data_IF_699541304215
#
_entry.id   IF_699541304215
#
_cell.length_a   1.000
_cell.length_b   1.000
_cell.length_c   1.000
_cell.angle_alpha   90.00
_cell.angle_beta   90.00
_cell.angle_gamma   90.00
#
_symmetry.space_group_name_H-M   'P 1'
#
loop_
_entity.id
_entity.type
_entity.pdbx_description
1 polymer ?
#
# COMPACT_ATOMS: atom_id res chain seq x y z
N UNK A 1 -6.10 23.73 9.38
CA UNK A 1 -6.49 22.88 11.14
C UNK A 1 -4.96 22.33 11.02
N UNK A 2 -5.08 21.67 12.48
CA UNK A 2 -4.00 20.68 13.03
C UNK A 2 -4.43 19.18 13.07
N UNK A 3 -3.80 18.46 12.83
CA UNK A 3 -3.84 17.36 12.59
C UNK A 3 -2.78 16.42 13.52
N UNK A 4 -3.78 15.38 13.72
CA UNK A 4 -2.21 14.52 14.04
C UNK A 4 -2.64 13.03 14.13
N UNK A 5 -1.41 12.28 14.24
CA UNK A 5 -1.33 10.56 14.16
C UNK A 5 -0.71 9.80 15.44
N UNK A 6 -1.15 9.07 16.04
CA UNK A 6 -0.17 8.27 16.75
C UNK A 6 0.16 7.16 16.01
N UNK A 7 1.51 6.75 16.19
CA UNK A 7 2.21 5.69 15.68
C UNK A 7 2.42 4.84 16.04
N UNK A 8 1.92 4.68 17.72
CA UNK A 8 2.88 3.66 18.94
C UNK A 8 1.26 2.44 18.70
N UNK A 9 1.45 1.25 18.16
CA UNK A 9 0.63 0.01 19.26
C UNK A 9 0.49 0.33 20.72
N UNK A 10 -0.38 0.01 20.53
CA UNK A 10 -1.07 -0.18 22.32
C UNK A 10 -2.22 -0.77 22.24
N UNK A 11 -2.13 -1.60 23.55
CA UNK A 11 -3.34 -1.72 23.74
C UNK A 11 -4.13 -1.05 23.57
N UNK A 12 -5.93 -1.26 23.16
CA UNK A 12 -7.03 -0.54 23.00
C UNK A 12 -7.15 0.62 24.52
N UNK A 13 -6.74 0.08 25.47
CA UNK A 13 -6.63 1.07 26.25
C UNK A 13 -6.25 2.21 27.06
N UNK A 14 -5.06 2.27 26.34
CA UNK A 14 -4.10 3.01 26.28
C UNK A 14 -3.68 4.38 25.67
N UNK A 15 -5.41 4.61 24.54
CA UNK A 15 -5.19 5.99 23.41
C UNK A 15 -5.72 7.20 24.68
N UNK A 16 -6.34 7.14 25.36
CA UNK A 16 -7.28 8.47 25.80
C UNK A 16 -6.01 9.33 26.55
N UNK A 17 -4.74 9.05 27.60
CA UNK A 17 -3.71 10.13 27.08
C UNK A 17 -3.00 11.07 26.28
N UNK A 18 -2.81 10.45 25.05
CA UNK A 18 -2.31 10.71 23.76
C UNK A 18 -3.88 11.47 23.40
N UNK A 19 -4.84 11.29 23.35
CA UNK A 19 -6.41 12.21 22.71
C UNK A 19 -5.81 13.50 23.84
N UNK A 20 -5.85 13.49 24.85
CA UNK A 20 -6.19 14.45 26.06
C UNK A 20 -4.80 15.24 25.68
N UNK A 21 -3.35 14.76 25.09
CA UNK A 21 -2.31 15.39 25.18
C UNK A 21 -2.21 16.01 23.31
N UNK A 22 -3.11 15.28 22.29
CA UNK A 22 -3.67 16.22 21.27
C UNK A 22 -4.45 17.20 21.29
N UNK A 23 -5.31 17.38 22.30
CA UNK A 23 -6.05 18.30 22.37
C UNK A 23 -5.29 19.51 23.08
N UNK A 24 -4.47 19.20 23.81
CA UNK A 24 -3.53 20.61 24.40
C UNK A 24 -3.02 21.01 23.66
N UNK A 25 -2.13 20.43 22.63
CA UNK A 25 -2.22 21.06 21.35
C UNK A 25 -2.60 21.32 20.28
N UNK A 26 -3.81 21.34 20.59
CA UNK A 26 -4.52 22.46 19.70
C UNK A 26 -5.16 21.58 18.43
N UNK A 27 -4.91 19.67 18.38
CA UNK A 27 -5.54 19.33 17.51
C UNK A 27 -7.32 19.08 17.01
N UNK A 28 -7.29 19.47 15.79
CA UNK A 28 -8.66 19.58 15.17
C UNK A 28 -9.14 17.95 14.92
N UNK A 29 -8.03 17.04 14.37
CA UNK A 29 -8.58 15.66 14.03
C UNK A 29 -7.47 14.88 14.39
N UNK A 30 -7.60 13.57 14.72
CA UNK A 30 -6.43 12.91 15.58
C UNK A 30 -6.94 11.33 14.67
N UNK A 31 -5.94 10.73 13.93
CA UNK A 31 -5.96 9.09 13.09
C UNK A 31 -5.24 8.10 14.39
N UNK A 32 -5.77 7.16 14.78
CA UNK A 32 -5.37 6.12 15.73
C UNK A 32 -5.34 5.25 15.22
N UNK A 33 -4.43 4.02 15.29
CA UNK A 33 -3.61 3.21 14.78
C UNK A 33 -4.60 1.96 14.57
N UNK A 34 -4.77 1.01 13.59
CA UNK A 34 -5.55 0.06 13.52
C UNK A 34 -5.73 -0.89 14.42
N UNK A 35 -6.66 -1.18 14.90
CA UNK A 35 -7.10 -2.12 15.91
C UNK A 35 -6.79 -3.36 15.47
N UNK A 36 -6.08 -4.61 16.13
CA UNK A 36 -6.28 -6.10 15.63
C UNK A 36 -8.03 -6.27 15.08
N UNK A 37 -7.51 -7.53 14.22
CA UNK A 37 -8.73 -8.48 13.55
C UNK A 37 -9.51 -8.91 14.87
N UNK A 38 -9.05 -9.33 15.97
CA UNK A 38 -9.80 -10.21 17.47
C UNK A 38 -10.40 -8.72 18.16
N UNK A 39 -9.97 -8.11 17.65
CA UNK A 39 -11.25 -6.80 18.50
C UNK A 39 -12.39 -6.81 18.37
N UNK A 40 -13.07 -7.68 16.71
CA UNK A 40 -14.42 -7.58 16.44
C UNK A 40 -15.71 -7.91 17.32
N UNK A 41 -14.92 -8.95 18.60
CA UNK A 41 -16.31 -9.14 19.25
C UNK A 41 -16.40 -8.40 20.45
N UNK A 42 -15.69 -7.05 20.50
CA UNK A 42 -15.96 -5.84 21.72
C UNK A 42 -16.03 -4.54 20.34
N UNK A 43 -16.69 -4.55 19.25
CA UNK A 43 -16.83 -3.51 18.12
C UNK A 43 -18.01 -2.56 19.08
N UNK A 44 -19.21 -2.48 19.70
CA UNK A 44 -19.99 -1.90 20.39
C UNK A 44 -18.96 -1.06 21.58
N UNK A 45 -18.49 -2.04 22.63
CA UNK A 45 -18.07 -1.42 23.26
C UNK A 45 -16.77 -0.26 22.82
N UNK A 46 -15.70 -0.71 21.79
CA UNK A 46 -15.14 0.34 21.40
C UNK A 46 -15.88 1.37 20.82
N UNK A 47 -16.95 1.48 19.74
CA UNK A 47 -17.46 2.10 19.90
C UNK A 47 -17.96 3.54 20.68
N UNK A 48 -18.68 2.49 21.52
CA UNK A 48 -18.70 3.36 22.94
C UNK A 48 -17.13 4.22 23.83
N UNK A 49 -16.30 3.22 23.57
CA UNK A 49 -15.04 4.14 24.41
C UNK A 49 -14.82 5.30 23.11
N UNK A 50 -14.91 4.97 22.38
CA UNK A 50 -14.28 6.20 21.37
C UNK A 50 -15.10 7.41 20.82
N UNK A 51 -16.29 7.08 21.18
CA UNK A 51 -16.90 8.28 21.09
C UNK A 51 -17.27 9.24 22.27
N UNK A 52 -16.95 8.51 23.79
CA UNK A 52 -16.71 9.33 25.05
C UNK A 52 -15.73 10.04 25.28
N UNK A 53 -14.59 9.40 24.18
CA UNK A 53 -13.74 10.04 24.69
C UNK A 53 -12.91 11.16 23.44
N UNK A 54 -13.50 10.98 22.32
CA UNK A 54 -13.75 12.09 21.26
C UNK A 54 -14.36 13.24 22.19
N UNK A 55 -15.96 13.26 22.66
CA UNK A 55 -16.71 13.98 23.08
C UNK A 55 -15.59 14.82 24.64
N UNK A 56 -14.99 14.08 25.22
CA UNK A 56 -14.26 14.46 26.49
C UNK A 56 -13.50 15.19 25.90
N UNK A 57 -11.98 14.94 24.84
CA UNK A 57 -11.44 15.89 24.16
C UNK A 57 -11.73 16.89 23.33
N UNK A 58 -13.25 16.69 22.83
CA UNK A 58 -13.42 17.76 21.62
C UNK A 58 -12.49 17.80 20.77
N UNK A 59 -12.65 16.83 19.93
CA UNK A 59 -11.16 16.51 19.23
C UNK A 59 -12.04 15.62 18.10
N UNK A 60 -12.05 15.52 16.74
CA UNK A 60 -12.44 14.45 15.58
C UNK A 60 -11.59 13.33 15.89
N UNK A 61 -11.72 12.02 15.82
CA UNK A 61 -10.80 10.71 16.22
C UNK A 61 -11.51 10.01 15.20
N UNK A 62 -10.69 9.33 14.33
CA UNK A 62 -10.56 8.59 13.07
C UNK A 62 -9.77 7.42 13.61
N UNK A 63 -10.44 5.98 13.48
CA UNK A 63 -10.41 4.94 14.28
C UNK A 63 -10.66 3.88 12.92
N UNK A 64 -9.88 2.53 12.72
CA UNK A 64 -10.14 1.49 11.83
C UNK A 64 -10.45 0.10 12.97
N UNK A 65 -11.54 -0.05 12.83
CA UNK A 65 -12.44 -1.18 13.90
C UNK A 65 -12.89 -2.29 13.19
N UNK A 66 -12.97 -3.70 13.42
CA UNK A 66 -13.17 -4.78 12.81
C UNK A 66 -14.93 -4.92 13.47
N UNK A 67 -15.94 -5.26 12.47
CA UNK A 67 -17.51 -5.27 13.01
C UNK A 67 -17.70 -6.56 12.31
N UNK A 68 -18.54 -7.15 13.05
CA UNK A 68 -19.26 -8.57 12.87
C UNK A 68 -20.50 -8.42 12.15
N UNK A 69 -20.43 -8.16 11.53
CA UNK A 69 -21.37 -7.60 10.00
C UNK A 69 -22.44 -9.20 9.55
N UNK A 70 -24.02 -9.34 9.48
CA UNK A 70 -24.97 -10.45 8.87
C UNK A 70 -24.38 -10.04 7.21
N UNK A 71 -24.22 -11.18 6.81
CA UNK A 71 -24.26 -11.46 5.33
C UNK A 71 -25.16 -12.37 4.76
N UNK A 72 -26.37 -11.93 4.12
CA UNK A 72 -27.34 -13.36 4.30
C UNK A 72 -27.57 -14.01 5.50
N UNK A 73 -27.23 -14.99 5.27
CA UNK A 73 -27.13 -16.25 6.63
C UNK A 73 -25.87 -16.47 7.16
N UNK A 74 -24.75 -16.17 6.72
CA UNK A 74 -23.31 -15.98 7.81
C UNK A 74 -22.99 -14.52 8.21
N UNK A 75 -22.44 -14.65 8.83
CA UNK A 75 -22.06 -13.48 9.58
C UNK A 75 -20.25 -13.56 9.25
N UNK A 76 -19.92 -12.58 8.53
CA UNK A 76 -18.99 -12.16 8.42
C UNK A 76 -17.88 -11.13 9.23
N UNK A 77 -16.36 -10.88 8.94
CA UNK A 77 -15.75 -9.52 9.56
C UNK A 77 -15.94 -8.76 8.18
N UNK A 78 -16.21 -7.97 8.12
CA UNK A 78 -15.79 -6.35 8.01
C UNK A 78 -14.86 -5.24 8.40
N UNK A 79 -14.21 -5.10 7.87
CA UNK A 79 -13.15 -3.06 7.66
C UNK A 79 -14.24 -2.50 7.74
N UNK A 80 -13.92 -1.80 9.24
CA UNK A 80 -14.90 -0.27 8.98
C UNK A 80 -13.78 1.10 9.47
N UNK A 81 -13.74 1.62 8.37
CA UNK A 81 -13.01 3.39 9.45
C UNK A 81 -14.02 4.08 10.05
N UNK A 82 -14.46 4.55 10.90
CA UNK A 82 -15.01 5.42 11.92
C UNK A 82 -14.56 6.89 12.16
N UNK A 83 -15.22 7.87 11.93
CA UNK A 83 -14.94 9.05 12.16
C UNK A 83 -15.78 9.15 12.96
N UNK A 84 -15.10 10.25 14.12
CA UNK A 84 -16.24 10.11 15.65
C UNK A 84 -15.85 12.13 15.75
N UNK A 85 -17.09 12.88 15.83
CA UNK A 85 -17.03 14.02 15.52
C UNK A 85 -16.47 14.83 17.19
N UNK A 86 -16.59 15.94 17.20
CA UNK A 86 -16.17 16.56 18.76
C UNK A 86 -17.26 16.37 19.84
N UNK A 87 -17.98 16.06 19.48
CA UNK A 87 -19.42 15.46 20.00
C UNK A 87 -19.44 14.53 20.92
N UNK A 88 -18.82 13.43 19.88
CA UNK A 88 -18.89 11.95 19.75
C UNK A 88 -19.66 10.97 19.13
N UNK A 89 -20.05 11.95 18.05
CA UNK A 89 -21.46 11.63 17.37
C UNK A 89 -20.64 10.61 15.89
N UNK A 90 -20.90 9.84 15.44
CA UNK A 90 -20.09 9.28 14.08
C UNK A 90 -20.64 10.25 13.23
N UNK A 91 -19.54 10.55 12.18
CA UNK A 91 -19.74 11.82 11.30
C UNK A 91 -19.62 10.63 9.78
N UNK A 92 -18.82 9.80 9.97
CA UNK A 92 -18.92 9.41 8.75
C UNK A 92 -18.61 7.64 9.08
N UNK A 93 -18.81 6.62 8.06
CA UNK A 93 -18.55 5.15 8.31
C UNK A 93 -17.88 4.92 6.98
N UNK A 94 -17.02 4.22 6.31
CA UNK A 94 -16.72 3.70 5.50
C UNK A 94 -16.33 2.06 5.63
N UNK A 95 -16.69 1.19 4.95
CA UNK A 95 -17.18 -0.59 5.11
C UNK A 95 -16.24 -0.79 3.55
N UNK A 96 -15.39 -1.85 3.91
CA UNK A 96 -14.83 -2.62 3.15
C UNK A 96 -15.10 -4.10 3.61
N UNK A 97 -15.54 -5.21 2.65
CA UNK A 97 -15.56 -6.69 3.21
C UNK A 97 -13.96 -7.01 3.63
N UNK A 98 -13.55 -8.42 4.46
CA UNK A 98 -12.56 -8.19 4.96
C UNK A 98 -11.70 -9.30 3.67
N UNK A 99 -12.47 -10.29 3.19
CA UNK A 99 -12.18 -10.88 2.00
C UNK A 99 -12.88 -10.67 1.11
N UNK A 100 -12.78 -11.53 -0.29
CA UNK A 100 -13.45 -11.54 -1.26
C UNK A 100 -14.89 -12.41 -1.90
N UNK A 101 -15.28 -12.68 -0.56
CA UNK A 101 -16.20 -13.57 -0.49
C UNK A 101 -17.12 -13.07 0.04
N UNK A 102 -17.28 -11.83 1.07
CA UNK A 102 -17.97 -11.01 1.85
C UNK A 102 -19.09 -10.37 1.09
N UNK A 103 -19.92 -10.47 0.79
CA UNK A 103 -20.81 -9.69 -0.79
C UNK A 103 -21.23 -8.61 1.30
N UNK A 104 -21.30 -8.14 1.97
CA UNK A 104 -22.33 -7.55 2.95
C UNK A 104 -22.10 -6.16 3.02
N UNK A 105 -21.23 -5.72 2.34
CA UNK A 105 -21.30 -4.43 1.78
C UNK A 105 -20.71 -4.01 0.49
N UNK A 106 -22.24 -3.48 0.42
CA UNK A 106 -21.91 -2.81 -1.41
C UNK A 106 -21.08 -2.00 -1.19
N UNK A 107 -19.75 -1.89 -2.49
CA UNK A 107 -18.94 -0.94 -2.49
C UNK A 107 -19.77 0.09 -3.04
N UNK A 108 -19.85 1.19 -2.27
CA UNK A 108 -19.95 2.46 -2.62
C UNK A 108 -19.21 3.09 -3.64
N UNK A 109 -19.74 3.18 -4.91
CA UNK A 109 -19.00 3.79 -6.02
C UNK A 109 -18.40 5.16 -5.75
N UNK A 110 -19.22 5.83 -4.83
CA UNK A 110 -18.57 7.08 -4.21
C UNK A 110 -17.84 7.26 -2.98
N UNK A 111 -16.81 7.92 -3.37
CA UNK A 111 -16.04 8.14 -1.72
C UNK A 111 -16.75 8.60 -0.70
N UNK A 112 -16.53 8.18 0.04
CA UNK A 112 -16.77 8.00 1.53
C UNK A 112 -16.24 9.84 1.96
N UNK A 113 -17.30 10.69 2.37
CA UNK A 113 -16.67 12.12 2.39
C UNK A 113 -17.59 12.46 4.16
N UNK A 114 -17.53 13.59 5.11
CA UNK A 114 -17.76 14.34 5.85
C UNK A 114 -17.29 15.99 5.69
N UNK A 115 -17.58 16.96 6.24
CA UNK A 115 -17.51 18.30 6.30
C UNK A 115 -17.41 18.46 8.06
N UNK A 116 -16.35 19.04 8.40
CA UNK A 116 -16.04 18.95 9.80
C UNK A 116 -16.69 20.66 10.53
N UNK A 117 -16.89 21.11 11.85
CA UNK A 117 -17.39 21.75 11.82
C UNK A 117 -16.31 23.18 11.74
N UNK A 118 -15.02 22.97 11.81
CA UNK A 118 -13.93 23.96 10.90
C UNK A 118 -13.64 24.09 9.82
N UNK A 119 -14.91 23.84 8.54
CA UNK A 119 -15.49 23.75 7.34
C UNK A 119 -14.04 22.93 6.17
N UNK A 120 -13.85 21.95 6.91
CA UNK A 120 -13.08 20.98 6.08
C UNK A 120 -13.71 19.88 5.34
N UNK A 121 -14.11 19.51 4.27
CA UNK A 121 -14.21 18.68 3.61
C UNK A 121 -13.03 17.18 3.63
N UNK A 122 -13.51 16.24 4.17
CA UNK A 122 -12.16 14.98 4.44
C UNK A 122 -13.33 13.62 3.10
N UNK A 123 -12.43 12.87 2.90
CA UNK A 123 -12.63 11.68 2.36
C UNK A 123 -11.75 10.70 3.35
N UNK A 124 -12.39 10.08 3.52
CA UNK A 124 -12.58 8.42 3.56
C UNK A 124 -11.72 7.35 2.89
N UNK A 125 -10.57 6.82 3.29
CA UNK A 125 -9.74 5.86 2.49
C UNK A 125 -9.00 4.55 3.52
N UNK A 126 -9.10 2.89 2.80
CA UNK A 126 -8.22 2.98 3.44
C UNK A 126 -6.88 2.64 2.10
N UNK A 127 -5.73 1.85 2.82
CA UNK A 127 -4.56 1.85 2.52
C UNK A 127 -4.20 1.20 0.97
N UNK A 128 -5.37 0.29 1.06
CA UNK A 128 -5.50 -0.11 -0.64
C UNK A 128 -6.08 0.69 -1.56
N UNK A 129 -7.08 1.81 -1.18
CA UNK A 129 -7.57 2.39 -1.98
C UNK A 129 -6.73 3.39 -2.82
N UNK A 130 -5.56 3.71 -2.31
CA UNK A 130 -4.66 4.88 -3.31
C UNK A 130 -4.28 4.14 -4.49
N UNK A 131 -3.94 2.63 -4.32
CA UNK A 131 -3.24 2.03 -5.44
C UNK A 131 -4.68 1.75 -6.16
N UNK A 132 -5.80 1.36 -5.80
CA UNK A 132 -7.11 0.67 -6.53
C UNK A 132 -7.34 2.07 -7.42
N UNK A 133 -7.84 2.93 -6.74
CA UNK A 133 -9.06 4.18 -7.14
C UNK A 133 -8.00 5.31 -8.61
N UNK A 134 -9.22 5.68 -9.38
CA UNK A 134 -8.31 6.78 -10.26
C UNK A 134 -8.33 7.99 -9.66
N UNK A 135 -7.66 8.99 -10.02
CA UNK A 135 -7.73 10.38 -9.56
C UNK A 135 -9.09 10.91 -10.01
N UNK A 136 -9.89 10.25 -10.50
CA UNK A 136 -11.16 10.70 -10.89
C UNK A 136 -12.20 10.57 -9.78
N UNK A 137 -11.85 9.02 -8.84
CA UNK A 137 -12.60 8.84 -7.97
C UNK A 137 -12.05 10.14 -6.70
N UNK A 138 -11.24 10.61 -6.64
CA UNK A 138 -10.86 11.61 -5.44
C UNK A 138 -11.28 13.09 -5.73
N UNK A 139 -12.13 13.48 -6.98
CA UNK A 139 -12.23 14.45 -7.60
C UNK A 139 -13.02 15.57 -6.58
N UNK A 140 -12.35 16.53 -6.69
CA UNK A 140 -13.20 17.84 -5.49
C UNK A 140 -12.68 17.60 -4.06
N UNK A 141 -11.95 15.99 -3.59
CA UNK A 141 -11.42 16.13 -2.23
C UNK A 141 -10.27 16.45 -2.08
N UNK A 142 -9.92 17.09 -1.17
CA UNK A 142 -8.14 17.30 -1.44
C UNK A 142 -7.95 17.20 0.27
N UNK A 143 -8.05 16.53 1.31
CA UNK A 143 -8.09 16.57 2.16
C UNK A 143 -8.72 15.03 2.53
N UNK A 144 -7.69 13.69 3.35
CA UNK A 144 -8.19 12.36 3.39
C UNK A 144 -7.67 12.12 4.50
N UNK A 145 -8.59 10.97 5.34
CA UNK A 145 -8.13 10.45 6.22
C UNK A 145 -7.95 8.97 5.89
N UNK A 146 -6.97 8.15 6.34
CA UNK A 146 -6.93 6.78 6.04
C UNK A 146 -6.10 6.01 7.31
N UNK A 147 -7.00 4.60 7.08
CA UNK A 147 -7.23 4.16 8.43
C UNK A 147 -6.97 2.33 8.16
N UNK A 148 -6.66 1.35 8.34
CA UNK A 148 -6.53 0.41 8.29
C UNK A 148 -5.35 -0.48 7.13
N UNK A 149 -4.84 -1.54 7.89
CA UNK A 149 -3.89 -1.92 7.21
C UNK A 149 -4.09 -2.78 6.04
N UNK A 150 -3.12 -2.88 5.11
CA UNK A 150 -2.99 -3.36 3.93
C UNK A 150 -1.79 -4.22 3.73
N UNK A 151 -1.92 -5.50 3.54
CA UNK A 151 -0.49 -6.35 3.20
C UNK A 151 -0.80 -6.56 1.71
N UNK A 152 -0.08 -5.71 0.87
CA UNK A 152 0.23 -6.08 -0.61
C UNK A 152 1.32 -6.88 -0.78
N UNK A 153 1.13 -7.75 -2.17
CA UNK A 153 2.12 -8.87 -2.94
C UNK A 153 3.10 -7.67 -3.24
N UNK A 154 3.38 -6.56 -3.90
CA UNK A 154 4.13 -5.22 -4.05
C UNK A 154 4.73 -4.29 -2.74
N UNK A 155 5.90 -4.74 -2.83
CA UNK A 155 6.49 -4.67 -1.49
C UNK A 155 6.47 -2.78 -1.29
N UNK A 156 5.93 -2.10 -1.85
CA UNK A 156 6.13 -0.50 -1.83
C UNK A 156 4.86 -0.25 -2.19
N UNK A 157 4.01 -1.06 -2.33
CA UNK A 157 2.49 -0.79 -1.88
C UNK A 157 1.77 -0.87 -0.90
N UNK A 158 2.27 -0.04 0.42
CA UNK A 158 2.01 0.14 1.67
C UNK A 158 1.76 1.33 2.14
N UNK A 159 1.20 1.57 3.10
CA UNK A 159 1.17 3.62 3.83
C UNK A 159 2.21 3.57 3.66
N UNK A 160 3.52 3.09 4.26
CA UNK A 160 4.65 4.12 4.95
C UNK A 160 5.08 4.13 3.40
N UNK A 161 5.43 3.69 1.88
CA UNK A 161 5.92 3.63 1.06
C UNK A 161 5.27 4.53 0.25
N UNK A 162 3.98 4.15 0.00
CA UNK A 162 3.25 4.53 -1.14
C UNK A 162 2.14 5.83 -1.02
N UNK A 163 1.77 6.33 0.56
CA UNK A 163 0.96 7.22 0.71
C UNK A 163 1.88 8.79 0.64
N UNK A 164 3.08 8.84 0.64
CA UNK A 164 3.96 10.13 0.62
C UNK A 164 3.93 10.63 -1.29
N UNK A 165 3.78 9.15 -2.04
CA UNK A 165 3.99 9.41 -3.60
C UNK A 165 2.20 10.06 -3.81
N UNK A 166 1.71 9.16 -3.13
CA UNK A 166 0.12 9.13 -3.62
C UNK A 166 -0.29 10.91 -3.52
N UNK A 167 0.05 11.35 -2.13
CA UNK A 167 0.17 12.67 -1.29
C UNK A 167 0.63 13.91 -2.35
N UNK A 168 1.97 13.17 -3.33
CA UNK A 168 2.91 14.36 -3.50
C UNK A 168 1.40 14.20 -5.14
N UNK A 169 1.54 13.33 -5.83
CA UNK A 169 0.86 13.33 -6.94
C UNK A 169 -0.27 13.99 -7.14
N UNK A 170 -1.32 14.01 -5.51
CA UNK A 170 -2.70 14.33 -5.73
C UNK A 170 -2.58 15.88 -5.06
N UNK A 171 -1.60 16.32 -4.88
CA UNK A 171 -1.27 17.29 -4.24
C UNK A 171 -2.52 17.36 -3.28
N UNK A 172 -2.50 16.49 -2.16
CA UNK A 172 -3.81 16.29 -1.03
C UNK A 172 -3.18 16.27 0.15
N UNK A 173 -3.76 16.71 1.02
CA UNK A 173 -3.23 16.65 2.58
C UNK A 173 -3.87 15.07 2.88
N UNK A 174 -2.91 14.25 3.24
CA UNK A 174 -3.24 12.41 3.72
C UNK A 174 -2.77 12.73 5.35
N UNK A 175 -3.46 12.53 5.82
CA UNK A 175 -3.50 12.38 7.33
C UNK A 175 -3.82 10.08 7.23
N UNK A 176 -2.71 9.45 7.78
CA UNK A 176 -2.88 8.24 7.32
C UNK A 176 -2.11 7.50 8.81
N UNK A 177 -2.30 5.96 9.07
CA UNK A 177 -1.60 5.61 10.77
C UNK A 177 -0.38 5.31 10.57
N UNK A 178 0.06 5.77 9.23
CA UNK A 178 1.59 5.58 8.72
C UNK A 178 2.36 7.21 8.53
N UNK A 179 1.45 8.42 9.00
CA UNK A 179 1.98 9.78 9.17
C UNK A 179 1.60 10.72 7.98
N UNK A 180 1.77 12.22 8.71
CA UNK A 180 1.22 13.34 8.18
C UNK A 180 2.25 13.93 6.71
N UNK A 181 0.89 13.79 5.91
CA UNK A 181 1.52 14.45 4.46
C UNK A 181 0.51 15.39 3.96
N UNK A 182 1.17 16.27 3.64
CA UNK A 182 0.95 17.50 2.90
C UNK A 182 1.08 17.94 1.64
N UNK A 183 0.49 16.78 0.92
CA UNK A 183 0.86 17.27 -0.20
C UNK A 183 2.00 17.28 -0.93
N UNK A 184 2.92 18.65 -1.72
CA UNK A 184 4.08 18.53 -2.18
C UNK A 184 5.01 18.89 -1.24
N UNK A 185 4.78 19.12 -0.01
CA UNK A 185 5.58 19.22 1.31
C UNK A 185 6.07 17.70 2.26
N UNK A 186 5.13 16.88 1.60
CA UNK A 186 5.66 15.25 1.82
C UNK A 186 5.23 15.24 3.28
N UNK A 187 5.78 14.23 3.78
CA UNK A 187 5.91 13.64 5.37
C UNK A 187 6.30 14.91 6.52
N UNK A 188 5.53 15.14 7.24
CA UNK A 188 5.64 16.04 8.63
C UNK A 188 6.29 15.44 9.54
N UNK A 189 7.00 15.92 10.28
CA UNK A 189 8.01 15.17 10.98
C UNK A 189 7.67 15.87 12.58
N UNK A 190 7.53 15.01 13.57
CA UNK A 190 6.89 15.31 14.88
C UNK A 190 7.49 14.10 15.48
N UNK A 191 7.37 14.44 17.22
CA UNK A 191 7.22 13.15 18.05
C UNK A 191 7.18 12.07 17.70
N UNK A 192 7.90 10.90 18.10
CA UNK A 192 8.02 9.65 17.41
C UNK A 192 6.75 8.86 17.71
N UNK A 193 5.72 9.47 18.63
CA UNK A 193 4.86 8.79 19.69
C UNK A 193 3.53 9.65 19.12
N UNK A 194 3.69 10.74 18.40
CA UNK A 194 2.22 12.03 18.20
C UNK A 194 3.26 12.68 17.24
N UNK A 195 2.69 12.16 16.20
CA UNK A 195 2.74 13.84 14.75
C UNK A 195 2.12 14.66 14.82
N UNK A 196 2.27 15.67 14.69
CA UNK A 196 1.00 16.45 14.69
C UNK A 196 1.80 17.67 13.80
N UNK A 197 0.68 17.88 12.74
CA UNK A 197 0.86 19.13 11.75
C UNK A 197 0.00 20.26 11.60
N UNK A 198 0.44 21.01 11.04
CA UNK A 198 -0.71 22.47 10.71
C UNK A 198 -1.12 22.21 8.99
N UNK A 199 -1.85 21.75 8.82
CA UNK A 199 -2.14 21.82 7.34
C UNK A 199 -3.30 22.56 6.50
N UNK A 200 -2.99 22.76 5.30
CA UNK A 200 -3.89 24.07 5.13
C UNK A 200 -5.26 23.19 4.49
N UNK A 201 -6.37 24.09 4.42
CA UNK A 201 -7.55 24.06 4.54
C UNK A 201 -7.97 23.36 2.83
N UNK A 202 -6.63 24.08 2.17
CA UNK A 202 -7.34 23.58 0.34
C UNK A 202 -6.64 22.55 -0.47
N UNK A 203 -5.92 21.75 0.44
CA UNK A 203 -4.86 20.51 0.09
C UNK A 203 -3.49 21.28 -0.03
N UNK A 204 -2.46 20.33 0.05
CA UNK A 204 -1.08 20.97 -0.53
C UNK A 204 -0.41 21.61 0.52
N UNK A 205 0.61 22.14 0.33
CA UNK A 205 1.59 23.27 1.01
C UNK A 205 2.54 23.87 -0.05
N UNK A 206 2.76 25.58 -0.21
CA UNK A 206 3.53 26.26 -0.97
C UNK A 206 5.03 26.04 -0.58
N UNK A 207 5.25 25.29 0.70
CA UNK A 207 6.56 24.63 1.04
C UNK A 207 6.91 23.51 0.31
N UNK A 208 7.75 23.17 -0.29
CA UNK A 208 8.42 21.85 -1.07
C UNK A 208 9.58 21.20 -0.45
N UNK A 209 8.59 20.27 0.53
CA UNK A 209 9.60 19.39 1.84
C UNK A 209 9.22 17.75 1.54
N UNK A 210 9.56 17.04 2.52
CA UNK A 210 10.20 15.72 2.35
C UNK A 210 9.51 14.31 1.67
N UNK A 211 9.92 14.13 0.41
CA UNK A 211 9.35 12.62 0.24
C UNK A 211 10.62 11.49 1.23
N UNK A 212 9.96 11.03 2.43
CA UNK A 212 10.57 9.88 2.70
C UNK A 212 9.87 9.20 3.43
N UNK A 213 9.94 7.79 2.99
CA UNK A 213 9.18 6.61 4.41
C UNK A 213 10.81 6.57 5.32
N UNK A 214 9.63 6.24 6.61
CA UNK A 214 10.68 5.88 7.78
C UNK A 214 10.82 4.51 7.78
N UNK A 215 12.16 4.46 7.56
CA UNK A 215 12.91 2.74 7.70
C UNK A 215 11.89 2.24 8.83
N UNK A 216 11.19 1.45 8.46
CA UNK A 216 10.42 0.36 9.15
C UNK A 216 10.15 -0.57 8.37
N UNK A 217 10.81 -2.00 8.75
CA UNK A 217 10.58 -3.54 7.92
C UNK A 217 10.47 -3.25 6.64
N UNK A 218 11.15 -2.83 5.57
CA UNK A 218 10.75 -2.81 4.45
C UNK A 218 10.79 -4.20 3.71
N UNK A 219 10.02 -4.71 3.24
CA UNK A 219 9.91 -5.96 2.82
C UNK A 219 10.54 -5.44 1.22
N UNK A 220 11.79 -6.21 0.59
CA UNK A 220 12.31 -5.87 -0.59
C UNK A 220 11.29 -6.70 -1.89
N UNK A 221 11.50 -6.01 -2.37
CA UNK A 221 10.41 -5.98 -3.97
C UNK A 221 11.37 -7.77 -4.25
N UNK A 222 10.12 -8.47 -4.68
CA UNK A 222 9.80 -9.80 -5.41
C UNK A 222 10.51 -9.05 -6.79
N UNK A 223 11.63 -9.59 -7.23
CA UNK A 223 12.11 -9.14 -8.57
C UNK A 223 11.95 -9.84 -9.94
N UNK A 224 11.27 -11.40 -9.54
CA UNK A 224 11.09 -12.69 -9.79
C UNK A 224 10.40 -12.60 -11.26
N UNK A 225 9.35 -11.41 -11.47
CA UNK A 225 8.81 -10.98 -12.65
C UNK A 225 9.41 -10.21 -13.62
N UNK A 226 10.51 -9.53 -12.97
CA UNK A 226 11.44 -7.86 -13.37
C UNK A 226 12.43 -8.51 -14.77
N UNK A 227 12.30 -7.82 -15.47
CA UNK A 227 13.60 -7.97 -16.39
C UNK A 227 14.89 -7.02 -15.61
N UNK A 228 15.84 -7.62 -15.27
CA UNK A 228 16.94 -7.04 -14.51
C UNK A 228 18.26 -7.02 -15.07
N UNK A 229 19.24 -6.08 -14.58
CA UNK A 229 20.25 -5.30 -15.25
C UNK A 229 20.86 -5.28 -13.92
N UNK A 230 22.30 -6.22 -13.47
CA UNK A 230 22.89 -5.43 -12.57
C UNK A 230 23.51 -4.11 -12.93
N UNK A 231 23.42 -3.14 -12.15
CA UNK A 231 24.42 -2.24 -11.92
C UNK A 231 25.70 -2.14 -11.65
N UNK A 232 26.57 -1.36 -12.76
CA UNK A 232 27.48 -1.88 -12.78
C UNK A 232 28.60 -0.26 -11.91
N UNK A 233 28.31 -0.62 -10.27
CA UNK A 233 28.77 -0.04 -9.46
C UNK A 233 30.49 1.16 -9.53
N UNK A 234 31.08 0.11 -10.29
CA UNK A 234 32.48 0.81 -10.65
C UNK A 234 32.40 2.00 -11.55
N UNK A 235 31.80 1.42 -13.02
CA UNK A 235 31.31 2.28 -14.43
C UNK A 235 30.38 3.47 -13.47
N UNK A 236 29.86 3.29 -12.54
CA UNK A 236 28.36 4.27 -12.15
C UNK A 236 29.37 5.54 -11.21
N UNK A 237 31.04 5.29 -10.95
CA UNK A 237 31.55 6.61 -10.52
C UNK A 237 31.40 7.35 -11.59
N UNK A 238 31.39 6.57 -13.03
CA UNK A 238 32.08 8.21 -13.56
C UNK A 238 30.78 8.56 -14.49
N UNK A 239 29.65 7.82 -14.06
CA UNK A 239 28.31 8.26 -14.90
C UNK A 239 27.95 7.21 -15.41
N UNK A 240 26.99 6.08 -15.13
CA UNK A 240 26.82 4.89 -16.24
C UNK A 240 25.43 5.47 -16.74
N UNK A 241 25.03 5.09 -17.69
CA UNK A 241 23.75 4.98 -18.50
C UNK A 241 23.60 3.40 -19.19
N UNK A 242 22.38 3.42 -18.84
CA UNK A 242 21.69 1.94 -19.15
C UNK A 242 19.86 1.76 -19.94
N UNK A 243 19.63 0.83 -20.45
CA UNK A 243 18.46 0.82 -20.85
C UNK A 243 17.82 -0.65 -21.13
N UNK A 244 16.68 -1.26 -19.83
CA UNK A 244 16.30 -2.07 -19.03
C UNK A 244 14.77 -2.13 -20.01
N UNK A 245 14.47 -3.48 -20.90
CA UNK A 245 13.31 -3.42 -21.63
C UNK A 245 12.49 -4.53 -20.82
N UNK A 246 11.30 -4.26 -21.02
CA UNK A 246 10.01 -5.36 -20.22
C UNK A 246 8.89 -5.66 -21.63
N UNK A 247 8.62 -6.49 -22.38
CA UNK A 247 8.15 -6.39 -23.76
C UNK A 247 7.88 -4.82 -24.39
N UNK A 248 6.86 -3.99 -24.31
CA UNK A 248 7.15 -2.96 -25.24
C UNK A 248 7.53 -1.58 -24.50
N UNK A 249 7.60 -1.93 -23.30
CA UNK A 249 8.04 -1.06 -21.99
C UNK A 249 9.86 -0.77 -21.78
N UNK A 250 10.23 0.44 -22.04
CA UNK A 250 12.02 0.68 -22.03
C UNK A 250 11.71 1.60 -20.58
N UNK A 251 12.72 1.28 -19.63
CA UNK A 251 13.65 2.16 -18.59
C UNK A 251 15.06 2.65 -18.87
N UNK A 252 15.11 3.98 -19.05
CA UNK A 252 16.39 4.70 -19.08
C UNK A 252 17.13 4.84 -18.18
N UNK A 253 17.76 4.69 -17.47
CA UNK A 253 18.90 4.60 -16.24
C UNK A 253 19.49 5.36 -16.64
N UNK A 254 20.03 6.53 -15.38
CA UNK A 254 21.04 7.21 -15.12
C UNK A 254 21.42 7.41 -13.20
N UNK A 255 22.95 6.86 -13.89
CA UNK A 255 23.31 7.02 -12.34
C UNK A 255 24.82 6.98 -11.89
N UNK A 256 25.28 7.93 -11.10
CA UNK A 256 26.08 8.33 -10.57
C UNK A 256 26.70 8.49 -9.23
N UNK A 257 27.64 7.65 -8.84
CA UNK A 257 28.04 7.21 -7.29
C UNK A 257 29.50 8.20 -6.84
N UNK A 258 29.15 8.28 -5.68
CA UNK A 258 30.76 9.19 -5.17
C UNK A 258 31.56 7.57 -5.25
N UNK A 259 32.81 8.32 -5.72
CA UNK A 259 34.35 7.51 -5.79
C UNK A 259 34.60 7.31 -4.48
N UNK A 260 34.23 6.32 -3.97
CA UNK A 260 35.29 5.65 -2.84
C UNK A 260 33.97 4.80 -2.23
N UNK A 261 32.93 4.36 -3.04
CA UNK A 261 31.85 3.22 -1.87
C UNK A 261 32.23 1.95 -2.29
N UNK A 262 32.37 1.11 -1.43
CA UNK A 262 33.18 -0.13 -1.06
C UNK A 262 31.86 -0.57 -1.91
N UNK A 263 32.57 -1.33 -2.25
CA UNK A 263 32.49 -3.01 -3.23
C UNK A 263 31.05 -3.62 -2.84
N UNK A 264 30.30 -4.09 -1.73
CA UNK A 264 29.92 -5.14 -1.12
C UNK A 264 27.98 -4.81 -1.42
N UNK A 265 28.02 -3.24 -1.74
CA UNK A 265 26.31 -3.24 -1.82
C UNK A 265 26.38 -3.50 -3.95
N UNK A 266 25.23 -4.23 -4.01
CA UNK A 266 24.37 -4.56 -5.30
C UNK A 266 23.22 -4.10 -5.59
N UNK A 267 23.29 -4.05 -6.75
CA UNK A 267 22.02 -3.02 -6.93
C UNK A 267 21.41 -3.31 -7.95
N UNK A 268 20.74 -3.24 -9.01
CA UNK A 268 19.82 -3.77 -9.79
C UNK A 268 19.08 -2.75 -10.97
N UNK A 269 18.66 -2.80 -12.14
CA UNK A 269 18.00 -1.85 -12.28
C UNK A 269 17.33 -2.59 -12.88
N UNK A 270 15.91 -2.57 -12.42
CA UNK A 270 14.83 -3.38 -13.13
C UNK A 270 13.99 -2.48 -13.79
N UNK A 271 13.13 -3.64 -15.05
CA UNK A 271 11.77 -3.07 -15.83
C UNK A 271 10.71 -4.20 -15.61
N UNK A 272 9.45 -3.60 -15.74
CA UNK A 272 8.08 -4.36 -15.65
C UNK A 272 7.03 -3.80 -16.10
N UNK A 273 6.22 -5.08 -17.16
CA UNK A 273 5.40 -4.42 -17.69
C UNK A 273 3.80 -5.64 -17.43
N UNK A 274 2.61 -5.18 -17.05
CA UNK A 274 2.48 -6.84 -16.73
C UNK A 274 1.38 -6.50 -15.98
N UNK A 275 0.70 -7.44 -15.28
CA UNK A 275 -0.13 -7.59 -13.98
C UNK A 275 0.48 -7.99 -12.72
N UNK A 276 0.42 -7.38 -11.73
CA UNK A 276 0.72 -7.69 -10.55
C UNK A 276 -0.19 -7.57 -9.51
N UNK A 277 -0.30 -9.38 -8.44
CA UNK A 277 -1.15 -9.36 -7.49
C UNK A 277 -1.41 -8.48 -6.53
N UNK A 278 -2.13 -7.46 -6.02
CA UNK A 278 -2.06 -6.39 -5.10
C UNK A 278 -2.44 -7.02 -4.16
N UNK A 279 -3.24 -7.68 -4.13
CA UNK A 279 -3.83 -8.30 -2.87
C UNK A 279 -4.35 -9.87 -3.44
N UNK A 280 -5.06 -10.46 -2.47
CA UNK A 280 -5.63 -11.66 -2.54
C UNK A 280 -6.38 -11.56 -3.63
N UNK A 281 -7.26 -10.48 -4.21
CA UNK A 281 -7.96 -10.27 -4.49
C UNK A 281 -8.69 -9.20 -5.98
N UNK A 282 -7.25 -8.26 -5.80
CA UNK A 282 -7.24 -7.26 -6.62
C UNK A 282 -5.73 -7.47 -7.59
N UNK A 283 -5.77 -7.23 -8.77
CA UNK A 283 -4.80 -7.41 -9.46
C UNK A 283 -4.69 -6.04 -10.37
N UNK A 284 -3.36 -5.51 -9.89
CA UNK A 284 -2.88 -4.09 -10.88
C UNK A 284 -2.55 -4.45 -12.02
N UNK A 285 -2.59 -3.20 -12.85
CA UNK A 285 -1.68 -3.83 -14.90
C UNK A 285 -0.94 -2.35 -14.45
N UNK A 286 1.01 -2.72 -14.34
CA UNK A 286 1.31 -1.42 -14.19
C UNK A 286 2.78 -1.38 -15.10
N UNK A 287 3.21 -0.58 -15.39
CA UNK A 287 4.49 -0.39 -15.96
C UNK A 287 5.51 0.12 -14.89
N UNK A 288 6.74 -0.60 -14.25
CA UNK A 288 7.33 0.03 -13.55
C UNK A 288 8.96 -0.02 -13.94
N UNK A 289 9.61 1.20 -13.68
CA UNK A 289 11.07 1.09 -13.69
C UNK A 289 11.44 1.49 -12.38
N UNK A 290 12.53 0.58 -11.21
CA UNK A 290 13.11 0.64 -10.20
C UNK A 290 14.72 0.08 -10.30
N UNK A 291 15.55 0.76 -9.30
CA UNK A 291 16.80 0.73 -8.96
C UNK A 291 16.47 0.31 -7.58
N UNK A 292 16.79 -1.56 -7.70
CA UNK A 292 16.75 -1.76 -6.21
C UNK A 292 18.05 -2.23 -5.68
N UNK A 293 18.41 -2.23 -4.45
CA UNK A 293 19.66 -2.77 -3.92
C UNK A 293 19.44 -2.79 -2.61
N UNK A 294 20.50 -3.74 -1.99
CA UNK A 294 20.40 -4.41 -0.89
C UNK A 294 20.10 -3.23 0.62
N UNK A 295 19.54 -3.94 1.50
CA UNK A 295 19.80 -3.57 2.89
C UNK A 295 21.10 -3.09 3.24
N UNK A 296 21.69 -1.72 3.34
CA UNK A 296 22.84 -1.25 4.56
C UNK A 296 23.87 -1.22 3.30
N UNK A 297 23.54 -0.59 2.13
CA UNK A 297 24.78 0.02 1.40
C UNK A 297 25.29 1.50 2.17
N UNK A 298 26.22 1.61 2.34
CA UNK A 298 26.66 3.20 2.23
C UNK A 298 27.15 4.05 0.65
N UNK A 299 26.42 2.84 0.38
CA UNK A 299 26.28 3.91 -1.10
C UNK A 299 25.79 5.23 -1.24
N UNK A 300 26.54 6.53 -1.68
CA UNK A 300 26.19 7.44 -1.72
C UNK A 300 25.77 7.80 -3.41
N UNK A 301 24.66 8.12 -3.71
CA UNK A 301 23.90 8.33 -5.26
C UNK A 301 24.58 9.90 -5.35
N UNK A 302 25.36 10.01 -6.28
CA UNK A 302 25.48 11.50 -6.39
C UNK A 302 23.85 12.10 -7.12
N UNK A 303 23.89 11.27 -8.45
CA UNK A 303 22.60 11.52 -8.96
C UNK A 303 22.22 10.46 -9.45
N UNK A 304 20.69 10.06 -9.40
CA UNK A 304 19.80 9.17 -9.59
C UNK A 304 19.12 10.09 -10.67
N UNK A 305 18.85 9.10 -12.16
CA UNK A 305 17.88 9.51 -13.15
C UNK A 305 17.05 8.50 -13.93
N UNK A 306 15.45 8.40 -13.48
CA UNK A 306 15.54 7.46 -14.22
C UNK A 306 13.91 7.61 -15.40
N UNK A 307 14.26 7.85 -16.47
CA UNK A 307 13.06 7.83 -17.50
C UNK A 307 12.38 6.95 -18.50
N UNK A 308 11.12 6.83 -18.38
CA UNK A 308 10.70 6.22 -19.48
C UNK A 308 9.21 6.51 -20.08
N UNK A 309 8.65 6.04 -20.72
CA UNK A 309 7.69 6.65 -21.93
C UNK A 309 5.83 5.97 -21.57
N UNK A 310 5.49 6.33 -20.57
CA UNK A 310 4.07 5.67 -19.86
C UNK A 310 2.89 5.91 -21.05
N UNK A 311 2.09 5.07 -21.24
CA UNK A 311 0.44 5.79 -21.54
C UNK A 311 0.08 6.92 -21.02
N UNK A 312 -0.50 7.59 -21.89
CA UNK A 312 -1.52 8.56 -21.05
C UNK A 312 -2.48 8.50 -20.47
N UNK A 313 -3.26 6.95 -20.37
CA UNK A 313 -3.99 6.71 -18.84
C UNK A 313 -3.29 6.42 -17.95
N UNK A 314 -1.93 6.03 -17.99
CA UNK A 314 -1.74 5.50 -16.45
C UNK A 314 -1.18 6.58 -15.52
N UNK A 315 -1.40 6.20 -14.35
CA UNK A 315 -1.38 7.59 -12.94
C UNK A 315 0.44 7.26 -12.96
N UNK A 316 1.16 7.91 -12.66
CA UNK A 316 2.51 8.05 -12.51
C UNK A 316 2.93 8.49 -11.08
N UNK A 317 3.62 7.84 -10.23
CA UNK A 317 3.65 7.77 -8.76
C UNK A 317 5.61 7.34 -8.86
N UNK A 318 6.10 8.85 -7.95
CA UNK A 318 7.88 8.29 -7.61
C UNK A 318 7.89 7.17 -6.59
N UNK A 319 8.60 6.38 -6.85
CA UNK A 319 9.28 5.45 -5.71
C UNK A 319 10.35 6.01 -5.11
N UNK A 320 10.97 6.50 -4.04
CA UNK A 320 11.94 6.62 -3.19
C UNK A 320 12.06 6.22 -1.41
N UNK A 321 12.46 5.06 -1.83
CA UNK A 321 12.71 4.49 -0.66
C UNK A 321 14.22 4.52 0.11
N UNK A 322 14.24 5.11 0.81
CA UNK A 322 16.09 5.79 1.72
C UNK A 322 15.63 5.40 3.18
N UNK A 323 17.09 5.33 3.98
CA UNK A 323 17.32 5.33 4.86
C UNK A 323 16.81 6.45 5.29
N UNK A 324 17.53 7.50 4.65
CA UNK A 324 17.52 9.06 4.99
C UNK A 324 16.15 9.57 4.45
N UNK A 325 15.91 10.94 5.13
CA UNK A 325 14.92 11.81 4.90
C UNK A 325 15.48 12.59 3.55
N UNK A 326 14.80 12.76 2.69
CA UNK A 326 15.15 13.46 0.63
C UNK A 326 14.84 14.55 0.96
N UNK A 327 15.45 15.41 0.96
CA UNK A 327 14.97 17.11 0.94
C UNK A 327 13.89 17.16 -0.76
N UNK A 328 12.92 18.04 -0.60
CA UNK A 328 12.57 18.39 -1.76
C UNK A 328 13.43 18.97 -3.70
N UNK A 329 14.30 19.74 -2.78
CA UNK A 329 15.28 20.28 -3.51
C UNK A 329 16.14 19.30 -4.30
N UNK A 330 16.48 18.31 -3.29
CA UNK A 330 16.95 17.09 -4.46
C UNK A 330 16.23 16.11 -5.37
N UNK A 331 14.80 16.33 -5.63
CA UNK A 331 14.11 15.22 -6.07
C UNK A 331 13.55 16.44 -7.01
N UNK A 332 13.34 15.88 -7.99
CA UNK A 332 12.13 16.24 -9.26
C UNK A 332 11.39 14.76 -9.85
N UNK A 333 10.41 15.35 -10.31
CA UNK A 333 9.36 14.49 -10.89
C UNK A 333 9.06 15.33 -11.87
N UNK A 334 9.13 14.67 -13.34
CA UNK A 334 8.17 15.57 -14.41
C UNK A 334 7.94 14.83 -15.61
N UNK A 335 6.57 15.44 -15.49
CA UNK A 335 6.10 14.91 -16.67
C UNK A 335 5.84 15.34 -18.10
N UNK A 336 6.41 15.38 -19.19
CA UNK A 336 5.98 16.07 -20.42
C UNK A 336 5.27 15.38 -21.16
N UNK A 337 4.30 15.56 -21.73
CA UNK A 337 3.30 14.73 -22.84
C UNK A 337 4.21 15.05 -24.40
N UNK A 338 3.73 13.74 -25.07
CA UNK A 338 4.08 13.67 -26.10
C UNK A 338 3.70 12.56 -27.34
N UNK A 339 2.47 13.91 -27.92
CA UNK A 339 1.49 12.89 -28.82
C UNK A 339 0.57 12.03 -27.57
N UNK A 340 0.78 10.96 -28.26
CA UNK A 340 -0.19 9.96 -27.46
C UNK A 340 0.67 9.41 -25.76
N UNK A 341 1.64 9.53 -25.41
CA UNK A 341 2.64 9.46 -24.36
C UNK A 341 3.15 10.50 -23.63
N UNK A 342 3.42 10.18 -22.44
CA UNK A 342 3.67 10.96 -21.30
C UNK A 342 5.51 10.35 -21.27
N UNK A 343 6.19 11.14 -21.28
CA UNK A 343 7.86 10.83 -20.74
C UNK A 343 7.96 11.84 -19.75
N UNK A 344 8.00 10.51 -18.41
CA UNK A 344 7.57 11.02 -17.00
C UNK A 344 9.85 10.57 -16.51
N UNK A 345 10.01 11.25 -15.75
CA UNK A 345 11.50 11.52 -14.83
C UNK A 345 11.36 11.42 -13.67
N UNK A 346 11.88 10.85 -13.18
CA UNK A 346 12.80 10.79 -12.08
C UNK A 346 14.05 11.14 -11.65
N UNK A 347 14.49 12.57 -11.18
CA UNK A 347 15.86 12.99 -10.97
C UNK A 347 16.02 12.81 -9.44
N UNK A 348 16.98 12.23 -9.19
CA UNK A 348 17.09 12.27 -7.72
C UNK A 348 18.81 13.07 -7.17
N UNK A 349 19.68 13.63 -6.27
CA UNK A 349 20.05 14.36 -6.40
C UNK A 349 20.90 14.11 -4.59
N UNK A 350 22.46 13.51 -4.45
CA UNK A 350 22.94 13.25 -3.15
C UNK A 350 21.69 12.36 -2.24
N UNK A 351 21.74 11.08 -2.83
CA UNK A 351 20.81 10.33 -2.08
C UNK A 351 21.77 9.06 -1.20
N UNK A 352 21.26 8.36 0.11
CA UNK A 352 21.93 8.14 0.63
C UNK A 352 21.49 6.62 1.06
N UNK A 353 21.88 5.29 1.32
CA UNK A 353 20.87 4.30 1.73
C UNK A 353 19.89 4.12 0.91
N UNK A 354 20.07 4.02 -0.41
CA UNK A 354 18.89 3.66 -1.08
C UNK A 354 18.61 2.51 -1.48
N UNK A 355 17.42 2.18 -1.21
CA UNK A 355 16.78 0.47 -0.98
C UNK A 355 15.70 0.82 -2.72
N UNK A 356 14.83 1.58 -2.84
CA UNK A 356 14.16 1.08 -3.88
C UNK A 356 14.07 2.92 -4.75
N UNK A 357 14.46 3.07 -5.71
CA UNK A 357 14.01 4.68 -6.29
C UNK A 357 13.43 4.40 -7.64
N UNK A 358 12.55 4.90 -7.89
CA UNK A 358 12.25 4.53 -9.13
C UNK A 358 10.52 4.73 -9.74
N UNK A 359 9.82 4.45 -10.96
CA UNK A 359 8.38 5.52 -10.88
C UNK A 359 7.23 4.59 -11.34
N UNK A 360 6.38 4.08 -10.53
CA UNK A 360 5.36 2.97 -10.99
C UNK A 360 4.25 3.47 -11.90
N UNK A 361 4.25 3.06 -12.87
CA UNK A 361 2.99 3.65 -13.51
C UNK A 361 1.56 2.68 -13.40
N UNK A 362 0.16 3.37 -12.70
CA UNK A 362 -0.72 2.13 -12.86
C UNK A 362 -1.57 2.45 -13.67
N UNK A 363 -1.92 1.75 -14.75
CA UNK A 363 -2.82 1.49 -15.81
C UNK A 363 -4.29 1.68 -15.08
N UNK A 364 -5.40 2.65 -15.23
CA UNK A 364 -6.85 2.59 -14.62
C UNK A 364 -7.77 1.18 -15.52
N UNK A 365 -7.45 1.57 -16.37
CA UNK A 365 -8.25 0.55 -17.45
C UNK A 365 -8.22 -0.68 -17.58
N UNK A 366 -7.48 -1.34 -16.77
CA UNK A 366 -7.56 -2.83 -16.93
C UNK A 366 -7.63 -3.39 -15.86
N UNK A 367 -8.96 -3.79 -15.22
CA UNK A 367 -9.66 -4.73 -14.32
C UNK A 367 -10.49 -5.52 -15.07
N UNK A 368 -10.39 -5.94 -16.13
CA UNK A 368 -11.06 -6.61 -17.11
C UNK A 368 -10.26 -7.73 -16.80
N UNK A 369 -10.82 -8.88 -17.00
CA UNK A 369 -10.91 -10.50 -16.83
C UNK A 369 -9.89 -11.54 -18.01
N UNK A 370 -9.02 -10.56 -18.53
CA UNK A 370 -8.34 -10.89 -19.82
C UNK A 370 -6.43 -10.92 -19.43
N UNK A 371 -5.65 -10.48 -18.38
CA UNK A 371 -4.14 -10.57 -18.53
C UNK A 371 -3.93 -11.83 -18.22
N UNK A 372 -2.82 -12.43 -18.54
CA UNK A 372 -2.36 -13.73 -17.85
C UNK A 372 -1.21 -13.39 -17.24
N UNK A 373 -1.26 -14.11 -15.71
CA UNK A 373 0.14 -13.66 -14.86
C UNK A 373 1.06 -13.43 -15.84
N UNK A 374 1.77 -12.96 -15.34
CA UNK A 374 3.08 -12.92 -15.36
C UNK A 374 3.99 -14.01 -15.91
N UNK A 375 4.59 -14.56 -16.66
CA UNK A 375 5.77 -15.37 -17.14
C UNK A 375 6.98 -15.40 -16.51
N UNK A 376 7.00 -16.74 -15.07
CA UNK A 376 7.93 -17.06 -14.79
C UNK A 376 9.25 -16.96 -15.97
N UNK A 377 10.63 -16.24 -15.70
CA UNK A 377 11.50 -17.04 -16.36
C UNK A 377 12.37 -17.78 -15.73
N UNK A 378 11.55 -19.09 -15.14
CA UNK A 378 12.01 -19.93 -15.03
C UNK A 378 11.93 -21.32 -15.97
N UNK A 379 13.06 -21.86 -16.66
CA UNK A 379 13.16 -22.87 -17.15
C UNK A 379 13.70 -24.14 -16.14
N UNK A 380 12.73 -24.30 -15.05
CA UNK A 380 12.18 -25.12 -14.58
C UNK A 380 10.64 -25.52 -14.63
N UNK A 381 10.68 -26.94 -15.26
CA UNK A 381 9.19 -27.51 -15.25
C UNK A 381 8.30 -27.34 -14.15
N UNK A 382 6.83 -27.37 -14.31
CA UNK A 382 5.81 -27.18 -13.93
C UNK A 382 5.44 -28.57 -13.19
N UNK A 383 6.25 -28.20 -11.39
CA UNK A 383 6.01 -29.66 -10.73
C UNK A 383 5.16 -29.50 -10.01
N UNK A 384 5.19 -28.08 -8.95
CA UNK A 384 5.06 -27.93 -8.21
C UNK A 384 3.64 -27.26 -7.74
N UNK A 385 2.90 -27.17 -8.29
CA UNK A 385 1.15 -26.57 -8.50
C UNK A 385 0.24 -27.96 -8.10
N UNK A 386 0.73 -29.39 -8.49
CA UNK A 386 0.04 -30.26 -8.93
C UNK A 386 0.36 -30.53 -6.97
N UNK A 387 1.23 -30.38 -6.56
CA UNK A 387 1.22 -31.47 -4.72
C UNK A 387 0.94 -30.60 -3.97
N UNK A 388 0.54 -29.00 -4.18
CA UNK A 388 -0.11 -27.96 -2.82
C UNK A 388 -1.70 -28.52 -3.17
N UNK A 389 -2.28 -29.02 -4.55
CA UNK A 389 -3.57 -29.61 -4.48
C UNK A 389 -3.98 -30.40 -4.27
N UNK A 390 -3.09 -31.58 -4.33
CA UNK A 390 -3.26 -32.80 -3.67
C UNK A 390 -3.33 -33.19 -2.59
N UNK A 391 -2.46 -32.37 -1.59
CA UNK A 391 -2.43 -32.31 -0.23
C UNK A 391 -3.21 -31.39 0.81
N UNK A 392 -4.40 -30.66 0.09
CA UNK A 392 -4.99 -30.35 0.82
C UNK A 392 -6.06 -30.47 1.57
N UNK A 393 -6.18 -30.32 3.11
CA UNK A 393 -6.98 -31.62 3.98
C UNK A 393 -8.30 -31.84 3.39
N UNK A 394 -9.28 -31.06 2.49
CA UNK A 394 -11.01 -31.57 1.36
C UNK A 394 -10.13 -32.56 0.84
N UNK A 395 -9.08 -32.54 -0.04
CA UNK A 395 -8.89 -33.91 -0.80
C UNK A 395 -8.38 -34.95 -0.18
N UNK A 396 -7.74 -34.86 0.94
CA UNK A 396 -7.74 -36.09 1.85
C UNK A 396 -8.99 -36.83 2.25
N UNK A 397 -9.77 -36.10 2.67
CA UNK A 397 -10.82 -36.50 3.00
C UNK A 397 -11.59 -36.88 2.15
N UNK A 398 -11.95 -36.41 0.98
CA UNK A 398 -12.49 -37.07 -0.24
C UNK A 398 -12.02 -38.01 -0.16
N UNK A 399 -10.36 -38.61 -0.42
CA UNK A 399 -10.15 -39.84 -1.11
C UNK A 399 -10.00 -41.05 -0.21
N UNK A 400 -10.12 -40.52 1.45
CA UNK A 400 -10.23 -41.26 2.72
C UNK A 400 -11.84 -41.68 2.81
N UNK A 401 -12.84 -40.82 2.06
CA UNK A 401 -13.97 -40.97 2.08
C UNK A 401 -14.27 -42.49 1.07
N UNK A 402 -13.86 -41.69 -0.52
CA UNK A 402 -14.18 -42.49 -1.53
C UNK A 402 -13.59 -44.11 -1.25
N UNK A 403 -12.41 -44.07 -0.76
CA UNK A 403 -11.53 -45.58 -0.61
C UNK A 403 -12.37 -46.18 0.64
N UNK A 404 -12.85 -45.65 1.63
CA UNK A 404 -13.67 -46.51 2.58
C UNK A 404 -14.71 -47.15 1.76
N UNK A 405 -15.70 -46.30 1.01
CA UNK A 405 -16.82 -46.84 0.35
C UNK A 405 -16.15 -48.30 -0.74
N UNK A 406 -15.36 -47.55 -1.51
CA UNK A 406 -14.82 -48.78 -2.05
C UNK A 406 -14.62 -50.06 -1.86
N UNK A 407 -13.68 -50.05 -0.59
CA UNK A 407 -13.32 -51.10 0.52
C UNK A 407 -14.65 -52.11 0.99
N UNK A 408 -15.41 -51.40 1.24
CA UNK A 408 -16.57 -52.35 1.89
C UNK A 408 -17.25 -52.90 0.66
N UNK A 409 -17.20 -52.27 -0.70
CA UNK A 409 -18.02 -53.06 -2.30
C UNK A 409 -17.48 -54.02 -2.41
N UNK A 410 -15.62 -53.71 -2.18
CA UNK A 410 -15.30 -54.77 -2.80
C UNK A 410 -15.25 -55.99 -1.42
N UNK A 411 -15.32 -55.89 -0.52
CA UNK A 411 -15.49 -56.87 0.40
C UNK A 411 -16.89 -58.00 0.42
N UNK A 412 -17.79 -57.06 0.14
CA UNK A 412 -19.38 -57.48 -0.19
C UNK A 412 -19.42 -58.27 -1.56
N UNK A 413 -18.36 -57.94 -2.58
CA UNK A 413 -18.58 -58.57 -3.63
C UNK A 413 -17.62 -59.71 -3.45
N UNK A 414 -16.78 -59.90 -2.73
CA UNK A 414 -15.75 -61.40 -2.42
C UNK A 414 -16.91 -61.92 -1.83
N UNK A 415 -17.33 -61.45 -0.66
CA UNK A 415 -18.15 -62.60 0.44
C UNK A 415 -19.12 -63.23 -0.82
N UNK A 416 -19.69 -61.97 -1.85
CA UNK A 416 -20.89 -62.58 -1.98
C UNK A 416 -20.55 -64.06 -3.70
N UNK A 417 -18.68 -63.92 -4.14
CA UNK A 417 -18.24 -64.71 -5.29
C UNK A 417 -18.48 -65.58 -4.06
N UNK A 418 -17.46 -65.48 -2.98
CA UNK A 418 -17.54 -67.11 -1.84
C UNK A 418 -19.08 -67.27 -1.79
N UNK A 419 -19.96 -67.16 -1.21
CA UNK A 419 -21.06 -68.30 -1.51
C UNK A 419 -21.76 -69.13 -2.37
N UNK A 420 -20.90 -68.06 -3.57
CA UNK A 420 -21.50 -68.42 -4.80
C UNK A 420 -20.22 -69.71 -5.87
N UNK A 421 -19.29 -70.21 -4.93
CA UNK A 421 -18.59 -71.12 -5.03
C UNK A 421 -18.76 -72.49 -4.57
#
# INVERSE_FOLDING_TARGET
>A
YKAGVLLQNKEINEFTPFVHQAKQMGVDILVLPSLPTGSADKYDELVSSFSKTARQAGVYIAVHLYEKARCGMAYETVRSNLVFDRNGDIAAVYRKPQNGIANCTAPHSDLVTFTSDFGVTFGLVMEEDLALYDEEHFKGVRNFVMAGEWESEVAFLNAANFAPSWSYIMNANLVSTAGVYSGKAGLQTGDDKLIVADLSKNGGSDSQTVLSTKPSNLRHEDLSQYVIRPLDVEASSRGYKETVCHRSFCCEFYVKTASGNNNEASYNLAAFNGVLPASDHHNIAAEICLISGSENSNTVFERISVTANFTKQNAQFPIVQSATVLPAENFKFTTKTNGNSQQVTLDTVNVKNVQNVGIFGKDSVVLEDNYMYGEKNNTEIAHNDIYEYIFNEDVQEFFDYVWIRLRILIVVVSIYILEMM
#
